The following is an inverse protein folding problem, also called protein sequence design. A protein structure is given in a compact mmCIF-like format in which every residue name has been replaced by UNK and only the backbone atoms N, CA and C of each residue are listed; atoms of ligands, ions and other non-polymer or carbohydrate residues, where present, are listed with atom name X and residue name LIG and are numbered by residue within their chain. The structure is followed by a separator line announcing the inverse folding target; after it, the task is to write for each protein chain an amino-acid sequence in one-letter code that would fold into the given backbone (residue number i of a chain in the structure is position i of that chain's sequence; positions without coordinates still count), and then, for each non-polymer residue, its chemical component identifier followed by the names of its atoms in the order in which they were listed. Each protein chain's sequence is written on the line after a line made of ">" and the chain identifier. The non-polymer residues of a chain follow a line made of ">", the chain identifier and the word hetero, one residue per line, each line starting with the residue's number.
data_IF_459896211280
#
_entry.id   IF_459896211280
#
_cell.length_a   1.000
_cell.length_b   1.000
_cell.length_c   1.000
_cell.angle_alpha   90.00
_cell.angle_beta   90.00
_cell.angle_gamma   90.00
#
_symmetry.space_group_name_H-M   'P 1'
#
loop_
_entity.id
_entity.type
_entity.pdbx_description
1 polymer ?
#
# COMPACT_ATOMS: atom_id res chain seq x y z
N UNK A 1 4.14 -23.56 5.74
CA UNK A 1 4.33 -23.02 6.73
C UNK A 1 3.89 -23.33 7.90
N UNK A 2 4.23 -23.37 9.18
CA UNK A 2 3.26 -23.88 10.15
C UNK A 2 1.83 -23.50 10.33
N UNK A 3 2.30 -22.47 10.03
CA UNK A 3 1.17 -21.10 10.56
C UNK A 3 0.06 -21.27 9.54
N UNK A 4 -0.02 -21.62 8.49
CA UNK A 4 -1.15 -22.66 7.47
C UNK A 4 -1.99 -23.61 8.39
N UNK A 5 -1.99 -23.89 8.88
CA UNK A 5 -2.51 -25.28 10.47
C UNK A 5 -3.60 -24.15 11.14
N UNK A 6 -3.29 -22.99 11.22
CA UNK A 6 -3.72 -22.19 12.22
C UNK A 6 -4.63 -21.23 11.69
N UNK A 7 -4.48 -21.04 10.26
CA UNK A 7 -5.36 -20.12 9.95
C UNK A 7 -6.71 -19.63 10.05
N UNK A 8 -7.55 -21.84 10.03
CA UNK A 8 -8.77 -21.44 10.02
C UNK A 8 -9.31 -21.17 11.60
N UNK A 9 -8.56 -21.16 12.17
CA UNK A 9 -9.26 -21.40 13.77
C UNK A 9 -8.71 -19.62 13.96
N UNK A 10 -7.61 -18.82 13.72
CA UNK A 10 -7.60 -17.63 13.68
C UNK A 10 -8.50 -16.98 13.05
N UNK A 11 -8.60 -16.84 11.68
CA UNK A 11 -8.63 -15.83 10.42
C UNK A 11 -10.29 -15.48 10.86
N UNK A 12 -11.53 -16.29 11.65
CA UNK A 12 -12.68 -15.59 11.91
C UNK A 12 -12.67 -14.47 13.37
N UNK A 13 -11.84 -15.15 14.47
CA UNK A 13 -11.17 -14.32 15.06
C UNK A 13 -10.80 -13.18 14.76
N UNK A 14 -9.91 -12.71 14.04
CA UNK A 14 -9.02 -11.61 13.62
C UNK A 14 -10.08 -10.86 12.72
N UNK A 15 -10.79 -11.48 11.55
CA UNK A 15 -11.92 -11.00 10.81
C UNK A 15 -13.19 -10.21 12.06
N UNK A 16 -13.49 -10.51 12.80
CA UNK A 16 -14.51 -10.12 14.11
C UNK A 16 -13.59 -8.40 14.65
N UNK A 17 -12.87 -8.69 14.86
CA UNK A 17 -11.60 -7.21 15.35
C UNK A 17 -11.54 -6.21 14.75
N UNK A 18 -11.22 -6.29 13.08
CA UNK A 18 -11.56 -5.36 12.33
C UNK A 18 -13.15 -4.55 12.85
N UNK A 19 -14.23 -4.94 13.23
CA UNK A 19 -15.13 -3.73 13.61
C UNK A 19 -15.20 -3.93 14.48
N UNK A 20 -13.94 -3.66 16.03
CA UNK A 20 -14.04 -3.22 16.87
C UNK A 20 -14.35 -2.03 17.27
N UNK A 21 -14.93 -1.71 18.56
CA UNK A 21 -14.92 -0.19 18.59
C UNK A 21 -13.93 0.09 19.30
N UNK A 22 -12.78 -0.73 19.65
CA UNK A 22 -11.68 -0.27 20.32
C UNK A 22 -10.25 0.22 18.50
N UNK A 23 -9.44 1.07 18.68
CA UNK A 23 -8.61 1.41 17.72
C UNK A 23 -8.08 0.31 17.47
N UNK A 24 -6.98 0.67 18.98
CA UNK A 24 -5.92 -0.99 19.17
C UNK A 24 -6.67 -2.07 18.23
N UNK A 25 -7.47 -2.68 18.91
CA UNK A 25 -7.61 -4.09 17.64
C UNK A 25 -7.98 -3.67 16.73
N UNK A 26 -8.96 -2.80 16.42
CA UNK A 26 -8.79 -2.77 14.99
C UNK A 26 -7.74 -2.76 14.15
N UNK A 27 -6.67 -1.97 14.70
CA UNK A 27 -4.98 -1.74 13.95
C UNK A 27 -3.98 -3.18 14.10
N UNK A 28 -4.45 -4.36 15.04
CA UNK A 28 -4.10 -5.56 15.19
C UNK A 28 -4.45 -6.17 14.13
N UNK A 29 -6.28 -6.15 14.44
CA UNK A 29 -6.70 -6.88 13.30
C UNK A 29 -6.48 -6.64 11.91
N UNK A 30 -6.40 -5.29 11.21
CA UNK A 30 -5.83 -5.53 10.05
C UNK A 30 -4.24 -5.80 9.50
N UNK A 31 -3.48 -5.62 10.82
CA UNK A 31 -2.20 -5.96 10.47
C UNK A 31 -1.89 -7.81 10.38
N UNK A 32 -3.06 -8.30 11.57
CA UNK A 32 -3.02 -9.57 11.50
C UNK A 32 -3.70 -10.63 10.44
N UNK A 33 -4.55 -9.98 9.79
CA UNK A 33 -5.14 -10.86 8.73
C UNK A 33 -4.50 -10.23 7.43
N UNK A 34 -3.26 -9.35 6.96
CA UNK A 34 -2.17 -9.16 6.44
C UNK A 34 -1.40 -10.18 6.44
N UNK A 35 -0.88 -10.43 7.21
CA UNK A 35 0.02 -11.73 7.82
C UNK A 35 -0.06 -12.87 7.69
N UNK A 36 -1.35 -13.25 7.72
CA UNK A 36 -2.17 -14.46 7.39
C UNK A 36 -2.34 -14.32 6.12
N UNK A 37 -2.72 -13.73 5.38
CA UNK A 37 -3.06 -13.81 4.23
C UNK A 37 -1.35 -14.12 3.09
N UNK A 38 -0.57 -13.65 3.63
CA UNK A 38 0.43 -13.39 3.03
C UNK A 38 1.37 -14.99 3.56
N UNK A 39 1.32 -15.13 4.57
CA UNK A 39 1.65 -16.57 5.12
C UNK A 39 1.18 -17.76 5.21
N UNK A 40 -0.35 -17.74 5.31
CA UNK A 40 -1.11 -18.52 5.77
C UNK A 40 -1.05 -19.69 4.45
N UNK A 41 -0.62 -19.68 3.18
CA UNK A 41 -0.66 -20.14 1.84
C UNK A 41 -2.35 -20.43 1.39
N UNK A 42 -2.55 -21.79 0.94
CA UNK A 42 -3.97 -22.34 0.45
C UNK A 42 -4.90 -21.98 0.87
N UNK A 43 -4.51 -22.41 2.30
CA UNK A 43 -5.54 -22.13 3.14
C UNK A 43 -6.48 -20.83 4.09
N UNK A 44 -5.43 -19.60 3.30
CA UNK A 44 -5.32 -18.45 3.66
C UNK A 44 -6.65 -17.81 2.46
N UNK A 45 -6.43 -18.59 1.43
CA UNK A 45 -6.85 -17.81 -0.48
C UNK A 45 -8.48 -17.85 0.09
N UNK A 46 -9.04 -18.40 0.73
CA UNK A 46 -10.52 -18.63 1.08
C UNK A 46 -11.12 -17.33 1.82
N UNK A 47 -10.09 -17.01 2.50
CA UNK A 47 -10.52 -15.87 3.28
C UNK A 47 -10.31 -14.19 2.39
N UNK A 48 -9.97 -14.64 0.98
CA UNK A 48 -9.59 -12.92 0.85
C UNK A 48 -11.00 -12.10 0.16
N UNK A 49 -11.68 -12.58 -0.02
CA UNK A 49 -12.82 -11.82 0.10
C UNK A 49 -13.84 -11.16 1.90
N UNK A 50 -13.26 -12.14 2.39
CA UNK A 50 -14.01 -11.21 3.77
C UNK A 50 -12.90 -10.21 4.35
N UNK A 51 -11.55 -10.63 3.93
CA UNK A 51 -10.55 -10.10 4.58
C UNK A 51 -10.75 -8.40 3.83
N UNK A 52 -11.12 -8.31 2.42
CA UNK A 52 -11.38 -7.12 1.35
C UNK A 52 -12.53 -6.52 1.71
N UNK A 53 -13.66 -7.21 2.23
CA UNK A 53 -14.75 -6.60 2.75
C UNK A 53 -14.40 -6.00 4.70
N UNK A 54 -13.93 -6.44 5.26
CA UNK A 54 -13.39 -6.01 6.42
C UNK A 54 -12.82 -4.91 6.42
N UNK A 55 -11.48 -4.86 5.46
CA UNK A 55 -10.32 -3.96 5.64
C UNK A 55 -11.43 -2.57 5.30
N UNK A 56 -12.07 -2.76 3.82
CA UNK A 56 -12.86 -1.67 3.23
C UNK A 56 -13.34 -0.20 3.59
N UNK A 57 -13.72 -0.76 4.75
CA UNK A 57 -14.58 0.50 5.79
C UNK A 57 -13.26 1.15 6.74
N UNK A 58 -12.05 0.53 7.07
CA UNK A 58 -11.27 0.93 7.73
C UNK A 58 -10.07 2.66 6.93
N UNK A 59 -10.34 2.38 5.64
CA UNK A 59 -10.07 3.50 4.81
C UNK A 59 -10.82 4.67 4.28
N UNK A 60 -11.73 4.68 5.02
CA UNK A 60 -12.83 5.61 4.67
C UNK A 60 -12.66 6.97 6.21
N UNK A 61 -13.46 8.05 5.64
CA UNK A 61 -13.56 9.12 6.82
C UNK A 61 -13.93 8.55 8.05
N UNK A 62 -14.76 7.47 7.99
CA UNK A 62 -15.81 7.13 8.98
C UNK A 62 -14.43 6.24 10.44
N UNK A 63 -12.78 6.01 9.98
CA UNK A 63 -11.79 5.68 10.18
C UNK A 63 -11.46 7.02 11.03
N UNK A 64 -11.50 7.32 12.20
CA UNK A 64 -10.48 8.00 12.57
C UNK A 64 -9.12 8.18 13.08
N UNK A 65 -8.72 7.04 13.12
CA UNK A 65 -7.48 6.84 13.61
C UNK A 65 -6.30 5.86 12.36
N UNK A 66 -5.39 7.09 12.42
CA UNK A 66 -4.45 6.85 10.66
C UNK A 66 -3.65 5.31 10.93
N UNK A 67 -3.08 5.14 12.54
CA UNK A 67 -2.52 4.17 12.03
C UNK A 67 -3.64 2.48 11.94
N UNK A 68 -4.77 2.64 12.49
CA UNK A 68 -5.61 2.12 11.59
C UNK A 68 -5.81 1.66 9.91
N UNK A 69 -5.56 3.07 9.60
CA UNK A 69 -5.86 3.50 8.00
C UNK A 69 -4.12 2.79 7.33
N UNK A 70 -3.27 2.94 8.05
CA UNK A 70 -1.96 2.48 7.88
C UNK A 70 -1.87 1.20 7.96
N UNK A 71 -2.13 0.28 8.96
CA UNK A 71 -2.16 -1.24 8.99
C UNK A 71 -2.95 -1.96 7.58
N UNK A 72 -4.48 -1.30 7.93
CA UNK A 72 -5.31 -1.39 6.44
C UNK A 72 -4.56 -1.50 5.33
N UNK A 73 -3.87 -0.09 4.77
CA UNK A 73 -2.93 -0.52 3.36
C UNK A 73 -1.72 -1.55 3.52
N UNK A 74 -0.81 -1.57 3.88
CA UNK A 74 -0.16 -2.54 4.70
C UNK A 74 -0.74 -4.26 4.31
N UNK A 75 -1.74 -4.38 4.90
CA UNK A 75 -2.45 -5.38 4.86
C UNK A 75 -3.42 -5.89 3.36
N UNK A 76 -3.74 -4.94 2.64
CA UNK A 76 -3.67 -4.73 1.60
C UNK A 76 -2.88 -4.73 0.39
N UNK A 77 -1.62 -4.46 0.99
CA UNK A 77 -0.24 -4.46 -0.11
C UNK A 77 0.12 -5.79 0.41
N UNK A 78 0.01 -6.35 1.35
CA UNK A 78 0.46 -7.73 1.53
C UNK A 78 -0.46 -8.91 0.87
N UNK A 79 -1.62 -8.53 0.79
CA UNK A 79 -2.32 -9.40 0.00
C UNK A 79 -2.44 -9.50 -1.81
N UNK A 80 -2.15 -7.97 -2.36
CA UNK A 80 -2.02 -7.84 -3.87
C UNK A 80 -0.66 -8.39 -4.11
N UNK A 81 0.34 -8.57 -3.42
CA UNK A 81 1.36 -8.87 -3.54
C UNK A 81 1.63 -10.30 -3.90
N UNK A 82 0.79 -10.81 -2.81
CA UNK A 82 1.03 -12.43 -2.73
C UNK A 82 0.10 -13.22 -3.67
N UNK A 83 -1.28 -12.71 -3.85
CA UNK A 83 -2.07 -13.15 -4.80
C UNK A 83 -2.86 -12.15 -5.49
N UNK A 84 -1.92 -11.22 -6.52
CA UNK A 84 -3.05 -10.49 -7.41
C UNK A 84 -4.26 -10.48 -7.94
N UNK A 85 -4.57 -11.86 -8.30
CA UNK A 85 -5.49 -12.57 -9.08
C UNK A 85 -6.89 -12.44 -8.13
N UNK A 86 -6.67 -12.59 -6.78
CA UNK A 86 -7.88 -12.52 -5.97
C UNK A 86 -8.67 -11.52 -5.39
N UNK A 87 -7.21 -9.69 -5.79
CA UNK A 87 -7.73 -8.74 -5.80
C UNK A 87 -8.24 -8.42 -6.61
N UNK A 88 -9.49 -7.62 -6.22
CA UNK A 88 -9.90 -6.59 -7.61
C UNK A 88 -9.29 -5.36 -7.65
N UNK A 89 -8.42 -5.32 -8.18
CA UNK A 89 -7.09 -4.05 -7.92
C UNK A 89 -8.16 -2.61 -8.24
N UNK A 90 -9.38 -3.05 -9.45
CA UNK A 90 -9.46 -2.06 -10.20
C UNK A 90 -10.47 -1.43 -9.16
N UNK A 91 -11.07 -2.31 -8.19
CA UNK A 91 -11.96 -1.52 -7.35
C UNK A 91 -10.75 -1.21 -5.61
N UNK A 92 -9.81 -2.15 -5.67
CA UNK A 92 -9.06 -1.87 -4.84
C UNK A 92 -8.41 -0.47 -4.22
N UNK A 93 -7.49 -0.23 -5.73
CA UNK A 93 -6.22 0.75 -5.65
C UNK A 93 -6.93 2.21 -5.49
N UNK A 94 -8.13 2.93 -5.98
CA UNK A 94 -8.85 3.99 -5.73
C UNK A 94 -8.85 4.18 -4.27
N UNK A 95 -8.65 3.17 -3.36
CA UNK A 95 -9.03 3.40 -1.56
C UNK A 95 -7.68 3.00 -1.06
N UNK A 96 -6.71 2.44 -1.80
CA UNK A 96 -5.54 1.60 -1.08
C UNK A 96 -4.42 3.08 -1.35
N UNK A 97 -4.82 3.91 -2.86
CA UNK A 97 -4.16 4.87 -2.58
C UNK A 97 -4.37 6.34 -2.22
N UNK A 98 -5.80 6.29 -1.89
CA UNK A 98 -6.14 7.74 -1.12
C UNK A 98 -5.64 7.64 0.48
N UNK A 99 -5.44 6.22 0.82
CA UNK A 99 -5.13 5.88 2.33
C UNK A 99 -3.34 6.71 2.59
N UNK A 100 -2.57 6.90 1.28
CA UNK A 100 -1.37 7.12 1.23
C UNK A 100 -0.53 8.67 0.80
N UNK A 101 0.49 8.82 1.53
CA UNK A 101 1.32 8.26 2.33
C UNK A 101 1.01 7.66 3.57
N UNK A 102 1.33 6.94 4.25
CA UNK A 102 1.58 6.75 4.99
C UNK A 102 1.79 7.80 6.71
N UNK A 103 0.94 7.70 7.60
CA UNK A 103 0.54 9.17 8.74
C UNK A 103 1.54 8.63 9.93
N UNK A 104 0.78 7.77 10.43
CA UNK A 104 1.34 6.99 11.94
C UNK A 104 2.23 5.99 12.23
N UNK A 105 1.87 4.55 11.50
CA UNK A 105 2.75 3.56 11.42
C UNK A 105 3.82 3.16 9.77
N UNK A 106 4.52 3.85 10.01
CA UNK A 106 5.85 3.90 8.89
C UNK A 106 6.51 2.34 9.03
N UNK A 107 5.96 1.47 9.71
CA UNK A 107 6.47 -0.10 9.88
C UNK A 107 6.04 -0.91 8.34
N UNK A 108 4.57 -0.27 8.25
CA UNK A 108 3.79 -1.15 6.80
C UNK A 108 4.37 -0.07 5.35
N UNK A 109 4.95 0.75 5.61
CA UNK A 109 5.48 1.45 4.05
C UNK A 109 6.44 0.60 3.18
N UNK A 110 7.20 -0.75 3.65
CA UNK A 110 7.63 -1.41 2.98
C UNK A 110 7.17 -1.90 2.08
N UNK A 111 5.76 -2.88 3.20
CA UNK A 111 4.92 -3.76 2.59
C UNK A 111 4.15 -2.98 1.08
N UNK A 112 3.80 -1.71 1.39
CA UNK A 112 3.13 -0.77 0.90
C UNK A 112 3.83 -0.52 -0.74
N UNK A 113 5.00 0.32 -0.63
CA UNK A 113 5.65 0.89 -1.47
C UNK A 113 6.05 -0.23 -2.25
N UNK A 114 6.81 -1.76 -2.00
CA UNK A 114 7.60 -2.84 -2.55
C UNK A 114 5.97 -3.13 -3.21
N UNK A 115 4.64 -3.47 -2.88
CA UNK A 115 3.59 -3.53 -3.30
C UNK A 115 3.42 -2.52 -5.02
N UNK A 116 3.42 -1.32 -4.42
CA UNK A 116 3.45 -0.55 -5.79
C UNK A 116 4.56 -0.26 -6.59
N UNK A 117 5.60 -0.87 -6.28
CA UNK A 117 6.78 -0.78 -7.24
C UNK A 117 6.81 -2.50 -8.56
N UNK A 118 6.09 -3.42 -7.49
CA UNK A 118 5.72 -4.73 -8.25
C UNK A 118 5.01 -4.15 -9.36
N UNK A 119 3.65 -3.62 -9.05
CA UNK A 119 2.48 -3.71 -10.18
C UNK A 119 3.18 -2.57 -10.87
N UNK A 120 4.09 -1.43 -10.77
CA UNK A 120 4.43 -0.93 -11.60
C UNK A 120 5.21 -1.86 -12.64
N UNK A 121 6.80 -1.89 -12.33
CA UNK A 121 7.54 -2.75 -13.02
C UNK A 121 6.66 -4.20 -13.74
N UNK A 122 5.71 -4.83 -12.86
CA UNK A 122 4.91 -5.85 -14.34
C UNK A 122 4.44 -5.15 -15.11
N UNK A 123 4.01 -3.75 -15.33
CA UNK A 123 3.42 -3.02 -16.48
C UNK A 123 1.74 -3.52 -16.28
N UNK A 124 0.96 -3.47 -14.96
CA UNK A 124 0.01 -3.56 -14.46
C UNK A 124 -0.85 -2.47 -14.98
N UNK A 125 -1.63 -3.14 -16.22
CA UNK A 125 -2.58 -2.11 -16.90
C UNK A 125 -3.22 -0.54 -15.62
N UNK A 126 -3.82 -1.87 -14.34
CA UNK A 126 -4.70 -1.09 -13.62
C UNK A 126 -3.73 -0.05 -12.92
N UNK A 127 -2.75 -0.52 -12.93
CA UNK A 127 -2.03 1.04 -11.81
C UNK A 127 -1.59 2.26 -13.28
N UNK A 128 -1.79 2.28 -14.32
CA UNK A 128 -1.13 3.25 -15.24
C UNK A 128 -2.01 4.19 -14.90
N UNK A 129 -3.34 4.49 -14.66
CA UNK A 129 -4.68 5.25 -14.34
C UNK A 129 -4.52 6.38 -13.63
N UNK A 130 -3.39 5.44 -12.60
CA UNK A 130 -3.09 6.31 -10.84
C UNK A 130 -1.34 6.90 -10.96
N UNK A 131 -1.09 7.06 -11.99
CA UNK A 131 0.47 7.38 -12.14
C UNK A 131 0.84 9.21 -11.63
N UNK A 132 -0.32 9.59 -12.18
CA UNK A 132 -0.65 11.41 -11.50
C UNK A 132 -0.57 11.80 -10.08
N UNK A 133 -1.17 10.03 -9.50
CA UNK A 133 -1.25 10.27 -8.19
C UNK A 133 -0.30 9.80 -7.47
N UNK A 134 0.47 8.30 -7.84
CA UNK A 134 1.52 8.24 -7.47
C UNK A 134 2.87 9.15 -7.10
N UNK A 135 3.21 9.88 -8.22
CA UNK A 135 3.94 10.93 -8.66
C UNK A 135 3.81 12.01 -7.57
N UNK A 136 2.66 12.41 -6.73
CA UNK A 136 2.59 12.79 -6.02
C UNK A 136 2.64 12.18 -4.40
N UNK A 137 2.32 11.56 -4.48
CA UNK A 137 2.56 10.72 -3.21
C UNK A 137 4.12 10.30 -3.21
N UNK A 138 4.90 10.19 -3.98
CA UNK A 138 6.26 9.88 -3.94
C UNK A 138 7.30 10.82 -3.55
N UNK A 139 6.34 12.17 -4.29
CA UNK A 139 7.07 13.39 -3.63
C UNK A 139 7.26 13.51 -2.16
N UNK A 140 5.90 13.47 -1.64
CA UNK A 140 5.56 13.42 -0.05
C UNK A 140 6.53 12.66 0.84
N UNK A 141 6.60 11.12 0.16
CA UNK A 141 7.79 10.01 1.28
C UNK A 141 8.92 10.31 0.92
N UNK A 142 9.55 10.85 -0.10
CA UNK A 142 10.71 10.96 -0.70
C UNK A 142 11.33 12.56 0.17
N UNK A 143 10.22 13.18 0.94
CA UNK A 143 11.03 14.53 1.59
C UNK A 143 10.49 14.45 2.98
N UNK A 144 9.92 13.12 3.02
CA UNK A 144 9.58 13.08 4.38
C UNK A 144 10.24 12.90 5.49
N UNK A 145 10.78 13.45 6.71
CA UNK A 145 11.82 12.86 7.64
C UNK A 145 11.68 11.87 8.39
N UNK A 146 10.59 11.23 8.47
CA UNK A 146 10.23 10.07 9.54
C UNK A 146 10.21 9.04 8.67
N UNK A 147 10.54 9.13 6.74
CA UNK A 147 10.37 7.96 6.31
C UNK A 147 11.88 7.20 6.31
N UNK A 148 11.76 5.75 6.38
CA UNK A 148 12.79 5.00 6.14
C UNK A 148 14.16 4.65 4.99
N UNK A 149 15.16 4.92 5.03
CA UNK A 149 16.22 5.21 3.72
C UNK A 149 15.73 4.46 2.35
N UNK A 150 15.12 3.00 3.39
CA UNK A 150 14.52 1.98 2.33
C UNK A 150 13.57 2.09 1.79
N UNK A 151 12.86 2.37 2.18
CA UNK A 151 11.52 3.16 2.18
C UNK A 151 11.50 3.87 0.58
N UNK A 152 12.44 5.20 1.23
CA UNK A 152 12.57 6.19 -0.58
C UNK A 152 13.54 5.56 -1.20
N UNK A 153 14.33 4.53 -0.61
CA UNK A 153 15.26 3.97 -2.33
C UNK A 153 14.21 3.06 -3.13
N UNK A 154 13.07 2.53 -2.74
CA UNK A 154 12.28 1.82 -3.65
C UNK A 154 11.32 2.60 -4.13
N UNK A 155 11.06 4.21 -3.00
CA UNK A 155 10.12 4.80 -4.29
C UNK A 155 10.49 5.71 -4.96
N UNK A 156 12.18 6.13 -4.92
CA UNK A 156 12.36 6.82 -6.11
C UNK A 156 13.24 5.79 -6.88
N UNK A 157 13.50 4.53 -6.77
CA UNK A 157 13.81 3.55 -7.71
C UNK A 157 12.37 3.46 -8.77
N UNK A 158 11.07 3.41 -7.91
CA UNK A 158 9.90 2.83 -8.68
C UNK A 158 9.33 4.64 -9.34
N UNK A 159 9.86 5.63 -9.31
CA UNK A 159 9.93 7.05 -9.96
C UNK A 159 10.82 6.73 -10.81
N UNK A 160 12.05 6.47 -11.08
CA UNK A 160 13.03 6.29 -12.09
C UNK A 160 12.59 5.65 -13.17
N UNK A 161 11.46 3.88 -12.81
CA UNK A 161 10.94 3.66 -13.86
C UNK A 161 9.84 4.11 -14.64
N UNK A 162 8.80 5.41 -13.80
CA UNK A 162 7.93 5.59 -14.21
C UNK A 162 8.56 6.83 -15.11
N UNK A 163 9.31 7.92 -14.59
CA UNK A 163 10.05 8.45 -15.45
C UNK A 163 10.92 7.99 -16.67
N UNK A 164 11.20 7.08 -16.66
CA UNK A 164 12.17 5.84 -18.43
C UNK A 164 10.90 5.55 -19.28
N UNK A 165 9.71 5.16 -18.61
CA UNK A 165 8.21 5.02 -19.58
C UNK A 165 7.82 6.19 -19.84
N UNK A 166 7.74 7.22 -18.95
CA UNK A 166 6.34 8.17 -19.56
C UNK A 166 7.12 9.67 -20.27
N UNK A 167 8.62 9.46 -19.74
CA UNK A 167 9.32 10.70 -19.67
C UNK A 167 8.81 12.52 -19.67
N UNK A 168 8.86 12.93 -20.75
CA UNK A 168 8.27 14.56 -20.63
C UNK A 168 6.85 14.87 -20.42
N UNK A 169 5.97 13.17 -20.17
CA UNK A 169 4.41 13.66 -19.92
C UNK A 169 4.30 13.75 -18.17
N UNK A 170 5.32 13.76 -17.96
CA UNK A 170 5.32 13.71 -16.27
C UNK A 170 5.35 15.18 -15.58
N UNK A 171 6.21 16.03 -16.69
CA UNK A 171 6.76 17.06 -16.30
C UNK A 171 5.56 17.97 -15.93
N UNK A 172 4.26 17.75 -16.60
CA UNK A 172 3.43 19.28 -15.88
C UNK A 172 2.92 18.68 -14.80
N UNK A 173 3.41 17.20 -14.10
CA UNK A 173 2.84 16.77 -12.94
C UNK A 173 3.83 17.23 -11.95
N UNK A 174 5.10 17.01 -12.13
CA UNK A 174 6.68 17.51 -11.10
C UNK A 174 6.32 18.69 -11.18
N UNK A 175 6.18 19.50 -11.95
CA UNK A 175 6.25 21.21 -12.10
C UNK A 175 5.18 21.67 -11.27
N UNK A 176 3.74 20.94 -11.07
CA UNK A 176 2.59 21.26 -10.78
C UNK A 176 2.77 21.29 -8.73
N UNK A 177 3.80 20.04 -8.48
CA UNK A 177 4.07 20.01 -6.77
C UNK A 177 5.27 21.05 -6.16
N UNK A 178 4.86 21.41 -4.55
CA UNK A 178 5.85 22.05 -3.87
C UNK A 178 7.11 21.40 -4.49
N UNK A 179 7.69 22.90 -4.33
CA UNK A 179 9.39 22.68 -4.90
C UNK A 179 10.13 21.77 -4.16
N UNK A 180 10.10 21.64 -2.77
CA UNK A 180 10.81 20.84 -2.17
C UNK A 180 10.82 18.76 -3.01
N UNK A 181 9.35 19.16 -3.12
CA UNK A 181 8.90 17.90 -3.66
C UNK A 181 9.51 17.68 -4.88
N UNK A 182 9.22 18.49 -5.76
CA UNK A 182 9.73 18.80 -6.97
C UNK A 182 11.32 17.91 -7.67
N UNK A 183 12.05 19.15 -6.18
CA UNK A 183 13.38 18.85 -6.07
C UNK A 183 14.32 17.62 -5.96
N UNK A 184 13.42 16.97 -4.68
CA UNK A 184 13.81 15.56 -4.47
C UNK A 184 13.45 14.70 -5.19
N UNK A 185 12.46 14.96 -6.27
CA UNK A 185 11.88 13.64 -7.40
C UNK A 185 13.09 13.59 -8.65
N UNK A 186 13.49 15.34 -9.15
CA UNK A 186 14.29 15.40 -9.62
C UNK A 186 15.63 15.14 -9.42
N UNK A 187 16.23 14.50 -8.49
CA UNK A 187 17.40 13.82 -7.62
C UNK A 187 17.06 12.29 -8.44
N UNK A 188 16.20 11.73 -8.77
CA UNK A 188 15.91 10.68 -9.20
C UNK A 188 15.64 10.43 -10.65
N UNK A 189 15.11 11.32 -11.34
CA UNK A 189 15.18 11.57 -13.03
C UNK A 189 16.32 11.64 -13.55
N UNK A 190 17.72 12.05 -12.49
CA UNK A 190 18.78 11.99 -13.93
C UNK A 190 19.77 10.81 -13.23
N UNK A 191 19.23 9.59 -12.67
CA UNK A 191 19.83 8.27 -12.46
C UNK A 191 19.52 7.20 -13.12
N UNK A 192 18.94 7.73 -14.65
CA UNK A 192 18.41 6.51 -15.39
C UNK A 192 19.01 6.40 -17.02
#
# INVERSE_FOLDING_TARGET
>A
LPISSYVDRLMPLVLKELGSPEATNRRNAAFCVGELCKNGGETALKYFGDVLRGISPLFGDSEPDLAVRDNAAGATARMIVVHPQLVPLNQVLPVFLRGLPLKEDQEESMAVYTCIYSLVSSSNPQIFSHVPELVKIFGQVLESPVEKVEVKAIVGRTFSHLISVYGNQLQPIISSLPPSQANVLAAFASTS
#
